data_IF_887107019443
#
_entry.id   IF_887107019443
#
_cell.length_a   1.000
_cell.length_b   1.000
_cell.length_c   1.000
_cell.angle_alpha   90.00
_cell.angle_beta   90.00
_cell.angle_gamma   90.00
#
_symmetry.space_group_name_H-M   'P 1'
#
loop_
_entity.id
_entity.type
_entity.pdbx_description
1 polymer ?
#
# COMPACT_ATOMS: atom_id res chain seq x y z
N UNK A 1 -10.56 -17.83 -14.40
CA UNK A 1 -9.37 -18.38 -13.29
C UNK A 1 -10.38 -18.74 -12.69
N UNK A 2 -10.93 -19.73 -12.06
CA UNK A 2 -11.80 -20.32 -10.94
C UNK A 2 -10.32 -20.70 -9.74
N UNK A 3 -10.96 -19.59 -8.91
CA UNK A 3 -10.58 -19.24 -7.35
C UNK A 3 -11.11 -20.20 -6.74
N UNK A 4 -11.21 -21.47 -6.83
CA UNK A 4 -11.98 -22.20 -5.84
C UNK A 4 -11.64 -22.50 -4.36
N UNK A 5 -11.94 -21.78 -3.45
CA UNK A 5 -11.37 -21.53 -1.74
C UNK A 5 -11.29 -22.97 -1.79
N UNK A 6 -11.77 -24.22 -2.23
CA UNK A 6 -11.14 -25.57 -1.77
C UNK A 6 -9.90 -25.50 -2.09
N UNK A 7 -9.10 -24.43 -2.67
CA UNK A 7 -7.53 -25.03 -2.47
C UNK A 7 -7.14 -24.73 -1.58
N UNK A 8 -7.41 -23.73 -0.99
CA UNK A 8 -6.89 -23.15 0.42
C UNK A 8 -6.20 -24.29 1.38
N UNK A 9 -5.13 -24.39 1.73
CA UNK A 9 -4.84 -25.90 3.22
C UNK A 9 -5.40 -24.60 4.12
N UNK A 10 -6.21 -23.91 4.42
CA UNK A 10 -6.67 -23.26 5.54
C UNK A 10 -7.37 -24.32 6.08
N UNK A 11 -7.80 -24.45 7.56
CA UNK A 11 -8.20 -25.54 8.14
C UNK A 11 -9.72 -25.16 8.36
N UNK A 12 -10.37 -24.85 7.26
CA UNK A 12 -11.61 -24.79 7.72
C UNK A 12 -12.21 -26.13 6.90
N UNK A 13 -12.70 -27.05 7.57
CA UNK A 13 -13.79 -27.72 7.08
C UNK A 13 -15.48 -26.80 7.08
N UNK A 14 -15.55 -27.62 6.08
CA UNK A 14 -16.99 -26.66 5.37
C UNK A 14 -17.95 -27.74 6.30
N UNK A 15 -18.31 -26.45 7.19
CA UNK A 15 -19.67 -26.95 7.76
C UNK A 15 -20.83 -26.71 7.19
N UNK A 16 -21.41 -27.46 6.76
CA UNK A 16 -23.05 -27.06 6.21
C UNK A 16 -23.69 -26.95 7.00
N UNK A 17 -23.93 -26.46 8.58
CA UNK A 17 -24.68 -25.92 9.78
C UNK A 17 -24.47 -24.94 10.34
N UNK A 18 -25.18 -23.52 9.72
CA UNK A 18 -24.68 -22.35 9.84
C UNK A 18 -24.95 -22.11 11.65
N UNK A 19 -24.86 -22.85 12.26
CA UNK A 19 -25.75 -22.30 13.70
C UNK A 19 -24.61 -22.97 15.04
N UNK A 20 -23.53 -23.32 14.07
CA UNK A 20 -22.48 -23.66 15.47
C UNK A 20 -21.67 -22.21 15.76
N UNK A 21 -22.15 -21.53 16.84
CA UNK A 21 -21.89 -20.82 17.69
C UNK A 21 -20.36 -21.00 18.94
N UNK A 22 -19.51 -20.09 18.72
CA UNK A 22 -18.06 -20.21 19.98
C UNK A 22 -19.43 -21.27 21.11
N UNK A 23 -19.94 -20.81 21.65
CA UNK A 23 -20.64 -21.53 22.60
C UNK A 23 -21.02 -22.77 22.52
N UNK A 24 -21.30 -23.19 21.32
CA UNK A 24 -21.35 -25.03 21.28
C UNK A 24 -20.38 -25.65 21.73
N UNK A 25 -18.98 -25.08 21.82
CA UNK A 25 -17.61 -25.66 21.90
C UNK A 25 -17.17 -25.43 22.94
N UNK A 26 -18.06 -24.73 24.47
CA UNK A 26 -17.66 -24.37 25.55
C UNK A 26 -18.47 -25.46 27.06
N UNK A 27 -18.65 -25.35 27.41
CA UNK A 27 -19.22 -26.12 28.72
C UNK A 27 -18.23 -26.16 30.12
N UNK A 28 -18.96 -25.52 30.96
CA UNK A 28 -18.76 -24.89 32.57
C UNK A 28 -17.62 -24.33 32.34
N UNK A 29 -17.10 -22.85 31.79
CA UNK A 29 -15.95 -22.60 31.65
C UNK A 29 -14.80 -23.12 30.94
N UNK A 30 -15.03 -24.27 30.34
CA UNK A 30 -14.00 -25.54 29.76
C UNK A 30 -14.08 -25.31 28.34
N UNK A 31 -13.21 -25.62 27.43
CA UNK A 31 -13.48 -26.21 26.09
C UNK A 31 -13.53 -27.63 26.42
N UNK A 32 -14.59 -27.71 25.23
CA UNK A 32 -15.81 -29.02 25.54
C UNK A 32 -14.87 -29.94 24.20
N UNK A 33 -13.39 -30.51 24.53
CA UNK A 33 -12.30 -31.49 23.76
C UNK A 33 -13.01 -32.41 23.04
N UNK A 34 -14.62 -32.95 23.26
CA UNK A 34 -14.98 -33.77 22.54
C UNK A 34 -16.15 -33.56 21.58
N UNK A 35 -16.55 -31.88 21.27
CA UNK A 35 -16.77 -31.25 20.54
C UNK A 35 -15.82 -30.91 19.38
N UNK A 36 -14.45 -30.26 19.95
CA UNK A 36 -13.71 -29.87 19.20
C UNK A 36 -13.51 -30.95 18.14
N UNK A 37 -12.70 -32.19 18.65
CA UNK A 37 -11.82 -33.15 17.79
C UNK A 37 -12.78 -33.42 16.64
N UNK A 38 -14.59 -33.65 16.92
CA UNK A 38 -15.35 -33.42 15.55
C UNK A 38 -15.21 -32.63 14.78
N UNK A 39 -15.30 -31.41 14.83
CA UNK A 39 -14.85 -30.20 14.17
C UNK A 39 -13.23 -29.99 13.33
N UNK A 40 -12.77 -30.11 13.94
CA UNK A 40 -10.94 -29.40 14.18
C UNK A 40 -9.98 -30.72 14.05
N UNK A 41 -8.36 -30.69 13.72
CA UNK A 41 -8.07 -31.31 13.39
C UNK A 41 -6.71 -31.48 14.81
N UNK A 42 -6.16 -32.44 15.11
CA UNK A 42 -5.55 -32.45 16.34
C UNK A 42 -4.77 -31.75 16.98
N UNK A 43 -3.62 -30.86 16.38
CA UNK A 43 -3.34 -30.04 16.01
C UNK A 43 -3.64 -28.37 16.80
N UNK A 44 -4.74 -28.14 15.79
CA UNK A 44 -5.60 -27.31 15.92
C UNK A 44 -6.48 -27.21 17.53
N UNK A 45 -6.84 -28.71 17.58
CA UNK A 45 -7.73 -28.77 19.11
C UNK A 45 -6.98 -28.94 20.19
N UNK A 46 -5.35 -28.72 20.03
CA UNK A 46 -4.14 -28.73 21.36
C UNK A 46 -4.12 -27.15 21.20
N UNK A 47 -4.25 -26.38 20.36
CA UNK A 47 -4.05 -24.97 20.09
C UNK A 47 -4.89 -24.14 20.80
N UNK A 48 -6.43 -24.39 20.66
CA UNK A 48 -7.86 -24.06 21.14
C UNK A 48 -7.64 -24.16 22.86
N UNK A 49 -7.39 -25.56 22.65
CA UNK A 49 -7.80 -26.09 24.54
C UNK A 49 -6.12 -25.27 25.08
N UNK A 50 -5.39 -24.82 24.74
CA UNK A 50 -4.67 -23.86 25.29
C UNK A 50 -4.86 -22.57 26.17
N UNK A 51 -5.93 -22.32 25.51
CA UNK A 51 -6.65 -20.88 25.61
C UNK A 51 -7.42 -20.38 26.65
N UNK A 52 -7.21 -19.69 28.03
CA UNK A 52 -7.42 -20.24 29.18
C UNK A 52 -9.04 -19.15 29.00
N UNK A 53 -10.03 -19.81 29.12
CA UNK A 53 -11.82 -18.89 29.20
C UNK A 53 -11.20 -18.27 30.77
N UNK A 54 -11.64 -17.20 30.79
CA UNK A 54 -11.84 -16.28 32.38
C UNK A 54 -13.16 -16.35 32.40
N UNK A 55 -13.83 -16.36 33.66
CA UNK A 55 -15.25 -16.63 33.93
C UNK A 55 -15.86 -14.56 34.59
N UNK A 56 -13.98 -14.46 35.18
CA UNK A 56 -14.17 -13.05 36.32
C UNK A 56 -14.50 -12.14 35.36
N UNK A 57 -14.36 -11.51 34.46
CA UNK A 57 -14.96 -10.67 33.57
C UNK A 57 -16.05 -10.28 33.02
N UNK A 58 -16.55 -9.11 32.93
CA UNK A 58 -17.75 -9.23 32.73
C UNK A 58 -17.69 -9.01 31.12
N UNK A 59 -18.92 -8.89 30.74
CA UNK A 59 -18.89 -9.27 28.97
C UNK A 59 -17.91 -8.78 28.37
N UNK A 60 -17.20 -9.34 27.41
CA UNK A 60 -16.08 -8.76 26.47
C UNK A 60 -16.30 -7.53 25.56
N UNK A 61 -15.90 -6.52 26.19
CA UNK A 61 -16.07 -5.03 25.74
C UNK A 61 -14.62 -5.29 24.71
N UNK A 62 -14.58 -4.50 23.41
CA UNK A 62 -13.91 -3.90 22.80
C UNK A 62 -13.02 -2.80 23.27
N UNK A 63 -11.55 -3.38 24.51
CA UNK A 63 -10.68 -2.28 24.62
C UNK A 63 -10.14 -1.68 23.51
N UNK A 64 -10.44 -0.34 23.41
CA UNK A 64 -9.79 0.26 22.70
C UNK A 64 -8.72 1.09 23.99
N UNK A 65 -6.89 0.83 24.09
CA UNK A 65 -6.52 1.14 24.91
C UNK A 65 -6.47 2.79 24.72
N UNK A 66 -7.71 3.31 25.60
CA UNK A 66 -7.55 4.91 26.06
C UNK A 66 -8.59 5.87 24.90
N UNK A 67 -9.77 5.82 25.08
CA UNK A 67 -10.55 6.88 25.17
C UNK A 67 -12.56 6.60 25.00
N UNK A 68 -13.30 6.97 25.11
CA UNK A 68 -14.61 7.21 25.60
C UNK A 68 -14.85 8.27 24.62
N UNK A 69 -15.19 8.22 23.41
CA UNK A 69 -15.69 9.05 22.72
C UNK A 69 -16.81 8.68 21.56
N UNK A 70 -17.52 7.74 21.82
CA UNK A 70 -18.31 7.33 21.36
C UNK A 70 -18.35 7.43 19.32
N UNK A 71 -16.77 7.92 19.10
CA UNK A 71 -17.02 7.76 17.60
C UNK A 71 -16.23 6.34 16.81
N UNK A 72 -16.14 5.91 15.86
CA UNK A 72 -15.41 4.44 14.82
C UNK A 72 -14.16 5.00 14.92
N UNK A 73 -13.34 4.24 15.37
CA UNK A 73 -11.74 3.95 14.79
C UNK A 73 -10.85 5.02 13.72
N UNK A 74 -12.01 5.07 12.38
CA UNK A 74 -11.67 5.87 11.35
C UNK A 74 -11.83 7.12 11.90
N UNK A 75 -13.27 7.47 12.38
CA UNK A 75 -13.05 8.96 13.09
C UNK A 75 -12.47 9.58 14.07
N UNK A 76 -11.68 8.58 14.59
CA UNK A 76 -10.46 9.02 16.05
C UNK A 76 -9.41 8.69 15.09
N UNK A 77 -8.88 8.02 14.03
CA UNK A 77 -7.97 8.43 13.57
C UNK A 77 -8.03 9.50 12.36
N UNK A 78 -9.05 9.71 11.99
CA UNK A 78 -9.07 11.19 11.72
C UNK A 78 -9.04 12.80 12.47
N UNK A 79 -10.05 12.43 13.72
CA UNK A 79 -9.50 13.09 14.79
C UNK A 79 -8.13 13.74 15.42
N UNK A 80 -7.46 12.19 15.65
CA UNK A 80 -5.75 12.27 15.79
C UNK A 80 -4.94 12.68 14.84
N UNK A 81 -5.38 12.63 13.92
CA UNK A 81 -4.58 13.25 12.85
C UNK A 81 -4.93 14.70 12.59
N UNK A 82 -5.88 15.05 13.24
CA UNK A 82 -5.96 16.65 13.28
C UNK A 82 -5.79 17.04 14.94
N UNK A 83 -5.61 16.47 15.59
CA UNK A 83 -5.36 16.55 17.10
C UNK A 83 -3.56 17.42 17.06
N UNK A 84 -2.98 16.26 16.30
CA UNK A 84 -1.62 16.25 16.40
C UNK A 84 -0.99 17.58 15.22
N UNK A 85 -1.27 19.16 15.74
CA UNK A 85 -1.26 20.32 14.82
C UNK A 85 -2.00 20.75 13.82
N UNK A 86 -2.25 21.64 13.63
CA UNK A 86 -2.48 22.27 11.99
C UNK A 86 -1.27 22.11 11.09
N UNK A 87 -0.22 21.03 11.19
CA UNK A 87 0.20 20.32 10.08
C UNK A 87 -0.12 19.91 9.01
N UNK A 88 -0.32 21.53 7.90
CA UNK A 88 -0.81 21.26 6.53
C UNK A 88 0.19 19.86 6.30
N UNK A 89 -0.51 19.14 6.21
CA UNK A 89 -0.14 17.83 5.54
C UNK A 89 1.22 18.16 4.28
N UNK A 90 2.39 17.96 4.19
CA UNK A 90 3.27 18.59 3.54
C UNK A 90 3.03 17.89 2.54
N UNK A 91 2.69 16.92 2.30
CA UNK A 91 2.19 16.38 0.29
C UNK A 91 0.78 17.04 0.26
N UNK A 92 -0.35 17.82 1.02
CA UNK A 92 -1.71 18.12 0.41
C UNK A 92 -1.41 18.82 -0.76
N UNK A 93 -0.60 19.59 -1.25
CA UNK A 93 0.07 20.19 -2.48
C UNK A 93 -0.51 19.12 -3.99
N UNK A 94 -0.35 17.93 -3.48
CA UNK A 94 -0.25 16.89 -4.07
C UNK A 94 -1.83 16.32 -4.78
N UNK A 95 -2.24 16.83 -4.38
CA UNK A 95 -3.71 16.57 -4.48
C UNK A 95 -4.15 17.58 -5.48
N UNK A 96 -3.58 19.21 -5.25
CA UNK A 96 -4.07 19.95 -6.34
C UNK A 96 -3.43 19.91 -7.66
N UNK A 97 -2.34 18.92 -8.02
CA UNK A 97 -2.19 18.29 -9.07
C UNK A 97 -3.24 17.10 -10.11
N UNK A 98 -4.60 17.26 -9.54
CA UNK A 98 -5.49 16.42 -10.63
C UNK A 98 -4.73 15.15 -11.07
N UNK A 99 -3.92 14.55 -10.74
CA UNK A 99 -3.11 13.09 -10.85
C UNK A 99 -4.54 12.01 -10.95
N UNK A 100 -3.85 10.93 -11.23
CA UNK A 100 -4.99 9.41 -11.74
C UNK A 100 -4.89 9.32 -9.87
N UNK A 101 -6.18 8.74 -9.57
CA UNK A 101 -6.46 7.93 -8.81
C UNK A 101 -4.96 6.84 -7.72
N UNK A 102 -5.15 5.82 -9.42
CA UNK A 102 -3.52 4.92 -9.26
C UNK A 102 -2.08 5.42 -8.65
N UNK A 103 -1.76 6.60 -9.33
CA UNK A 103 -0.85 7.41 -9.03
C UNK A 103 -0.43 8.12 -7.62
N UNK A 104 -2.03 8.60 -7.47
CA UNK A 104 -2.16 9.52 -6.24
C UNK A 104 -1.83 8.45 -5.02
N UNK A 105 -2.71 7.47 -4.88
CA UNK A 105 -2.36 6.46 -4.00
C UNK A 105 -1.33 5.80 -3.77
N UNK A 106 -0.43 5.48 -4.62
CA UNK A 106 0.77 5.26 -4.54
C UNK A 106 1.82 6.36 -3.75
N UNK A 107 1.85 7.73 -4.70
CA UNK A 107 2.48 8.40 -3.86
C UNK A 107 1.85 9.12 -2.05
N UNK A 108 1.07 8.84 -1.69
CA UNK A 108 0.24 8.80 -0.54
C UNK A 108 0.99 7.81 0.53
N UNK A 109 1.16 6.02 -0.09
CA UNK A 109 1.77 5.12 0.45
C UNK A 109 3.16 5.30 0.90
N UNK A 110 3.89 5.76 -0.58
CA UNK A 110 5.30 6.60 -0.10
C UNK A 110 5.85 7.70 0.97
N UNK A 111 4.63 8.26 0.80
CA UNK A 111 4.89 9.60 1.80
C UNK A 111 4.57 9.50 3.30
N UNK A 112 3.80 7.66 2.85
CA UNK A 112 3.61 7.10 4.49
C UNK A 112 4.55 6.42 5.04
N UNK A 113 5.66 5.71 3.86
CA UNK A 113 6.35 4.57 4.01
C UNK A 113 6.10 3.15 4.32
N UNK A 114 4.93 3.34 3.54
CA UNK A 114 4.26 2.04 3.71
C UNK A 114 3.87 1.25 2.64
N UNK A 115 4.97 1.55 1.68
CA UNK A 115 5.14 1.23 0.46
C UNK A 115 6.42 -0.60 0.94
N UNK A 116 5.70 -1.73 0.45
CA UNK A 116 6.64 -2.86 0.39
C UNK A 116 7.79 -2.95 -0.33
N UNK A 117 8.73 -1.87 -0.28
CA UNK A 117 10.19 -1.89 -0.46
C UNK A 117 10.97 -3.26 0.24
N UNK A 118 11.85 -3.53 -0.17
CA UNK A 118 12.59 -4.61 0.21
C UNK A 118 13.37 -4.87 1.37
N UNK A 119 13.36 -3.36 1.93
CA UNK A 119 14.13 -3.05 3.39
C UNK A 119 13.44 -3.16 4.22
N UNK A 120 11.32 -2.47 3.25
CA UNK A 120 10.81 -3.02 4.46
C UNK A 120 10.19 -4.02 4.73
N UNK A 121 10.05 -4.75 4.36
CA UNK A 121 9.88 -6.41 4.34
C UNK A 121 11.29 -7.02 5.01
N UNK A 122 12.36 -6.64 4.79
CA UNK A 122 13.52 -7.24 5.73
C UNK A 122 13.28 -6.91 6.77
N UNK A 123 12.71 -5.71 7.49
CA UNK A 123 12.41 -5.19 8.71
C UNK A 123 11.15 -5.45 9.39
N UNK A 124 10.57 -6.39 8.57
CA UNK A 124 9.56 -7.34 8.59
C UNK A 124 9.49 -8.74 8.83
N UNK A 125 11.04 -9.15 9.00
CA UNK A 125 11.62 -10.62 8.31
C UNK A 125 10.69 -11.57 7.04
N UNK A 126 9.95 -10.40 6.01
CA UNK A 126 9.75 -11.51 5.18
C UNK A 126 10.78 -11.74 4.08
N UNK A 127 12.05 -11.41 4.24
CA UNK A 127 12.51 -11.54 3.59
C UNK A 127 14.66 -11.04 4.35
N UNK A 128 15.26 -11.91 4.11
CA UNK A 128 16.79 -11.86 4.19
C UNK A 128 18.16 -11.06 3.51
N UNK A 129 17.37 -9.97 2.45
CA UNK A 129 18.22 -9.53 2.24
C UNK A 129 17.05 -8.29 1.13
N UNK A 130 18.08 -7.11 1.27
CA UNK A 130 17.14 -6.08 1.09
C UNK A 130 17.96 -5.08 -0.11
N UNK A 131 18.48 -5.85 -1.00
CA UNK A 131 19.23 -4.99 -2.20
C UNK A 131 18.49 -4.77 -3.24
N UNK A 132 18.27 -3.95 -4.25
CA UNK A 132 17.73 -3.74 -4.87
C UNK A 132 17.60 -4.87 -6.12
N UNK A 133 16.19 -5.62 -6.52
CA UNK A 133 16.17 -6.69 -6.94
C UNK A 133 16.37 -6.35 -8.84
N UNK A 134 16.79 -5.32 -9.13
CA UNK A 134 17.25 -4.88 -10.88
C UNK A 134 18.45 -4.83 -10.57
N UNK A 135 19.69 -5.19 -9.30
CA UNK A 135 20.82 -5.58 -9.72
C UNK A 135 21.43 -3.96 -9.60
N UNK A 136 20.87 -3.15 -9.03
CA UNK A 136 21.17 -1.73 -8.55
C UNK A 136 22.51 -1.97 -7.94
N UNK A 137 23.03 -2.61 -7.04
CA UNK A 137 23.96 -2.89 -6.15
C UNK A 137 23.56 -1.44 -4.74
N UNK A 138 22.29 -1.18 -4.69
CA UNK A 138 22.08 -0.90 -3.21
C UNK A 138 20.82 -1.22 -2.80
N UNK A 139 20.73 -0.85 -1.26
CA UNK A 139 19.37 -1.06 -0.42
C UNK A 139 17.82 -1.02 -0.96
N UNK A 140 17.19 -1.59 -1.31
CA UNK A 140 15.89 -1.05 -1.76
C UNK A 140 14.72 -0.44 -0.24
N UNK A 141 15.48 0.89 -0.30
CA UNK A 141 14.43 2.10 0.79
C UNK A 141 13.89 3.13 -0.58
N UNK A 142 13.25 3.78 -0.03
CA UNK A 142 12.46 4.90 -0.53
C UNK A 142 12.86 5.93 -1.10
N UNK A 143 14.26 6.23 -0.36
CA UNK A 143 14.87 7.36 -1.11
C UNK A 143 15.30 6.09 -2.66
N UNK A 144 15.80 4.92 -2.34
CA UNK A 144 16.18 4.12 -3.47
C UNK A 144 14.77 3.95 -5.18
N UNK A 145 13.81 3.73 -4.48
CA UNK A 145 12.63 3.58 -5.58
C UNK A 145 12.50 5.02 -6.34
N UNK A 146 12.81 5.84 -5.42
CA UNK A 146 12.13 7.19 -5.75
C UNK A 146 13.00 8.33 -6.63
N UNK A 147 14.38 8.10 -6.27
CA UNK A 147 15.64 8.86 -6.78
C UNK A 147 16.75 8.11 -7.64
N UNK A 148 17.30 7.17 -6.55
CA UNK A 148 18.93 6.37 -6.95
C UNK A 148 18.42 5.02 -7.64
N UNK A 149 17.49 4.70 -8.12
CA UNK A 149 17.42 3.27 -8.82
C UNK A 149 17.62 3.63 -9.81
N UNK A 150 19.03 2.53 -10.96
CA UNK A 150 19.54 3.03 -11.79
C UNK A 150 18.74 2.59 -12.77
N UNK A 151 17.51 2.13 -12.68
CA UNK A 151 16.41 1.98 -13.98
C UNK A 151 15.40 3.23 -14.19
N UNK A 152 15.33 3.23 -12.88
CA UNK A 152 15.25 5.04 -12.83
C UNK A 152 15.37 6.20 -13.95
N UNK A 153 16.42 6.15 -13.54
CA UNK A 153 17.97 7.11 -13.77
C UNK A 153 17.81 7.24 -15.16
N UNK A 154 17.64 5.86 -15.90
CA UNK A 154 17.55 5.76 -17.20
C UNK A 154 16.69 5.95 -18.15
N UNK A 155 15.47 5.76 -17.20
CA UNK A 155 13.92 6.44 -17.94
C UNK A 155 14.42 7.52 -18.31
N UNK A 156 14.49 8.16 -16.86
CA UNK A 156 14.59 10.15 -16.69
C UNK A 156 16.00 10.41 -17.82
N UNK A 157 16.70 9.67 -18.00
CA UNK A 157 17.98 10.01 -19.12
C UNK A 157 17.33 10.27 -20.60
N UNK A 158 16.66 8.86 -20.69
CA UNK A 158 15.71 8.97 -21.98
C UNK A 158 14.45 9.70 -22.45
N UNK A 159 13.95 10.02 -21.26
CA UNK A 159 12.91 11.38 -21.29
C UNK A 159 13.20 12.85 -21.21
N UNK A 160 14.64 13.16 -20.23
CA UNK A 160 15.41 14.37 -21.06
C UNK A 160 16.28 14.65 -22.64
N UNK A 161 16.42 13.10 -23.11
CA UNK A 161 17.33 12.98 -24.37
C UNK A 161 15.50 12.94 -25.46
N UNK A 162 14.43 12.89 -25.42
CA UNK A 162 12.97 13.93 -25.83
C UNK A 162 13.02 14.69 -25.75
N UNK A 163 13.46 15.73 -24.98
CA UNK A 163 13.52 16.89 -24.31
C UNK A 163 12.66 17.49 -23.21
N UNK A 164 12.57 16.60 -22.32
CA UNK A 164 11.75 17.05 -21.07
C UNK A 164 12.83 16.90 -19.95
N UNK A 165 12.30 18.04 -19.30
CA UNK A 165 13.63 18.95 -18.43
C UNK A 165 12.84 18.59 -16.95
N UNK A 166 13.52 16.89 -16.68
CA UNK A 166 13.23 16.17 -15.14
C UNK A 166 14.37 16.67 -14.46
N UNK A 167 14.76 16.94 -12.98
CA UNK A 167 15.48 17.04 -12.36
C UNK A 167 16.08 15.55 -11.91
N UNK A 168 17.02 15.54 -11.29
CA UNK A 168 17.28 14.15 -10.35
C UNK A 168 17.70 14.63 -9.03
N UNK A 169 17.17 13.80 -8.40
CA UNK A 169 17.12 13.78 -6.72
C UNK A 169 18.34 12.94 -6.11
N UNK A 170 18.88 13.65 -4.67
CA UNK A 170 19.32 12.34 -4.08
C UNK A 170 18.89 11.70 -3.25
N UNK A 171 17.60 12.39 -2.64
CA UNK A 171 16.67 11.56 -1.22
C UNK A 171 15.09 12.09 -1.93
N UNK A 172 14.09 11.43 -1.29
CA UNK A 172 12.38 11.63 -1.49
C UNK A 172 12.47 12.84 -1.10
N UNK A 173 12.68 13.33 -0.06
CA UNK A 173 12.72 15.00 0.75
C UNK A 173 12.84 16.02 -0.11
N UNK A 174 13.90 15.69 -0.70
CA UNK A 174 14.60 16.23 -1.98
C UNK A 174 13.78 16.36 -2.99
N UNK A 175 13.19 15.44 -3.49
CA UNK A 175 13.06 15.07 -4.84
C UNK A 175 11.39 15.96 -4.08
N UNK A 176 10.50 15.60 -3.08
CA UNK A 176 9.53 16.27 -2.94
C UNK A 176 9.37 18.18 -2.96
N UNK A 177 10.24 18.30 -2.49
CA UNK A 177 10.74 19.82 -2.26
C UNK A 177 11.37 20.34 -3.47
N UNK A 178 11.68 19.76 -4.31
CA UNK A 178 12.01 20.30 -5.49
C UNK A 178 11.05 20.43 -6.65
N UNK A 179 10.08 19.24 -6.71
CA UNK A 179 9.11 18.71 -7.57
C UNK A 179 7.85 19.75 -6.69
N UNK A 180 7.85 19.93 -5.49
CA UNK A 180 6.81 21.27 -5.17
C UNK A 180 7.05 22.73 -5.76
N UNK A 181 8.57 23.18 -5.96
CA UNK A 181 8.73 24.62 -6.52
C UNK A 181 8.06 24.54 -8.00
N UNK A 182 8.69 23.36 -8.97
CA UNK A 182 8.42 22.89 -9.69
C UNK A 182 6.73 23.17 -10.30
N UNK A 183 6.19 22.74 -9.03
CA UNK A 183 4.56 22.07 -9.85
C UNK A 183 4.06 23.94 -9.79
N UNK A 184 4.48 25.25 -9.42
CA UNK A 184 4.26 26.69 -9.38
C UNK A 184 4.31 27.56 -10.40
N UNK A 185 4.97 26.59 -11.53
CA UNK A 185 5.35 26.83 -12.91
C UNK A 185 5.21 26.17 -14.10
N UNK A 186 4.86 24.62 -13.26
CA UNK A 186 4.56 23.83 -14.56
C UNK A 186 4.77 22.77 -13.63
N UNK A 187 3.08 22.32 -13.92
CA UNK A 187 2.46 20.91 -12.92
C UNK A 187 2.40 19.71 -14.01
N UNK A 188 3.31 19.99 -15.42
CA UNK A 188 2.77 18.68 -16.47
C UNK A 188 4.26 18.13 -16.25
N UNK A 189 5.70 19.16 -15.90
CA UNK A 189 6.70 18.07 -15.45
C UNK A 189 6.88 17.25 -14.12
N UNK A 190 5.69 17.53 -13.25
CA UNK A 190 5.60 17.21 -11.82
C UNK A 190 4.82 15.99 -11.95
N UNK A 191 3.64 15.93 -13.00
CA UNK A 191 2.59 15.07 -13.48
C UNK A 191 3.53 13.88 -14.14
N UNK A 192 4.28 13.94 -14.72
CA UNK A 192 5.24 13.10 -15.71
C UNK A 192 6.60 12.68 -14.39
N UNK A 193 6.80 13.11 -13.75
CA UNK A 193 7.95 12.67 -12.61
C UNK A 193 7.09 11.55 -11.45
N UNK A 194 6.27 12.06 -11.12
CA UNK A 194 4.90 10.81 -10.13
C UNK A 194 4.45 10.07 -10.61
N UNK A 195 4.09 9.94 -11.90
CA UNK A 195 3.45 9.33 -13.14
C UNK A 195 4.70 8.36 -13.24
N UNK A 196 6.29 8.62 -13.84
CA UNK A 196 6.96 8.05 -13.88
C UNK A 196 7.94 7.11 -12.25
N UNK A 197 7.22 7.20 -11.31
CA UNK A 197 7.43 6.68 -10.14
C UNK A 197 6.80 5.48 -10.02
N UNK A 198 5.22 5.97 -10.16
CA UNK A 198 4.51 4.86 -10.23
C UNK A 198 4.21 3.43 -11.59
N UNK A 199 5.16 3.70 -12.76
CA UNK A 199 5.14 3.40 -13.47
C UNK A 199 6.69 2.07 -13.33
N UNK A 200 7.26 3.01 -12.74
CA UNK A 200 9.13 2.46 -12.74
C UNK A 200 8.83 1.54 -11.49
N UNK A 201 8.02 1.80 -10.21
CA UNK A 201 7.36 0.75 -9.19
C UNK A 201 6.50 -0.54 -9.62
N UNK A 202 5.35 -0.01 -10.65
CA UNK A 202 4.57 -1.53 -11.14
C UNK A 202 5.54 -2.30 -11.55
N UNK A 203 6.35 -1.79 -12.89
CA UNK A 203 7.30 -2.75 -13.56
C UNK A 203 8.11 -3.59 -12.71
N UNK A 204 8.31 -2.95 -11.63
CA UNK A 204 9.52 -4.20 -10.70
C UNK A 204 8.54 -4.95 -10.30
N UNK A 205 6.96 -4.50 -9.72
CA UNK A 205 6.39 -5.30 -9.13
C UNK A 205 6.20 -6.36 -10.23
N UNK A 206 5.72 -6.29 -11.32
CA UNK A 206 5.67 -7.24 -12.71
C UNK A 206 6.71 -8.32 -12.12
N UNK A 207 7.84 -7.87 -12.25
CA UNK A 207 9.16 -8.93 -12.35
C UNK A 207 8.95 -9.89 -11.10
N UNK A 208 8.67 -9.71 -9.67
CA UNK A 208 8.48 -10.19 -8.45
C UNK A 208 7.25 -11.45 -8.70
N UNK A 209 6.37 -10.99 -9.37
CA UNK A 209 4.94 -11.55 -9.74
C UNK A 209 5.31 -12.45 -10.86
N UNK A 210 6.92 -13.06 -11.55
CA UNK A 210 7.09 -13.66 -12.86
C UNK A 210 6.91 -12.80 -14.08
N UNK A 211 6.37 -11.86 -14.29
CA UNK A 211 6.33 -10.78 -15.53
C UNK A 211 7.19 -10.60 -16.01
N UNK A 212 7.35 -10.27 -17.42
CA UNK A 212 8.72 -9.48 -18.11
C UNK A 212 9.21 -8.03 -17.63
N UNK A 213 10.05 -7.47 -17.10
CA UNK A 213 10.06 -5.99 -16.67
C UNK A 213 9.61 -5.17 -18.05
N UNK A 214 9.49 -4.30 -18.05
CA UNK A 214 8.64 -2.96 -18.68
C UNK A 214 10.56 -2.56 -19.38
N UNK A 215 10.75 -2.14 -20.80
CA UNK A 215 11.80 -1.24 -21.35
C UNK A 215 12.24 -0.34 -20.63
N UNK A 216 13.02 0.38 -20.99
CA UNK A 216 12.82 2.18 -20.19
C UNK A 216 12.26 2.62 -21.59
N UNK A 217 12.28 2.37 -22.48
CA UNK A 217 11.50 3.02 -23.52
C UNK A 217 9.74 3.25 -23.60
N UNK A 218 9.54 1.45 -23.08
CA UNK A 218 8.32 1.00 -22.89
C UNK A 218 7.31 2.24 -21.78
N UNK A 219 8.40 2.29 -20.58
CA UNK A 219 8.03 2.90 -19.36
C UNK A 219 8.08 4.55 -19.85
N UNK A 220 8.82 4.87 -20.73
CA UNK A 220 8.93 6.44 -20.83
C UNK A 220 7.78 6.51 -21.87
N UNK A 221 7.09 5.78 -22.83
CA UNK A 221 5.98 6.35 -23.60
C UNK A 221 5.14 6.01 -22.79
N UNK A 222 4.84 4.99 -22.13
CA UNK A 222 3.75 4.75 -21.61
C UNK A 222 3.36 5.93 -20.42
N UNK A 223 4.35 6.62 -19.27
CA UNK A 223 4.50 7.84 -18.86
C UNK A 223 3.79 8.90 -19.84
N UNK A 224 3.94 8.90 -20.80
CA UNK A 224 3.85 10.40 -21.66
C UNK A 224 2.28 9.94 -21.69
N UNK A 225 2.19 8.60 -22.99
CA UNK A 225 0.55 8.43 -23.03
C UNK A 225 -0.20 8.56 -21.92
N UNK A 226 -0.23 8.36 -20.87
CA UNK A 226 -0.68 8.27 -19.49
C UNK A 226 -1.13 9.62 -18.81
N UNK A 227 0.18 10.71 -18.81
CA UNK A 227 -0.23 11.89 -18.29
C UNK A 227 -1.01 12.72 -19.81
N UNK A 228 -0.83 12.42 -21.06
CA UNK A 228 -2.01 13.04 -21.66
C UNK A 228 -3.22 13.01 -22.04
N UNK A 229 -3.55 11.71 -21.73
CA UNK A 229 -5.01 11.25 -21.32
C UNK A 229 -5.54 11.67 -20.41
N UNK A 230 -4.70 11.80 -18.97
CA UNK A 230 -5.40 11.97 -17.56
C UNK A 230 -5.58 14.02 -17.87
N UNK A 231 -4.89 14.81 -18.93
CA UNK A 231 -5.11 16.02 -18.80
C UNK A 231 -6.04 16.31 -19.63
N UNK A 232 -6.42 15.35 -21.10
CA UNK A 232 -7.68 15.67 -21.87
C UNK A 232 -8.91 15.34 -21.16
N UNK A 233 -9.35 14.32 -19.69
CA UNK A 233 -9.99 13.96 -19.14
C UNK A 233 -10.16 15.27 -18.23
N UNK A 234 -9.44 15.54 -17.44
CA UNK A 234 -9.57 17.10 -16.62
C UNK A 234 -9.85 18.08 -17.55
N UNK A 235 -9.79 18.64 -18.63
CA UNK A 235 -10.04 19.18 -19.35
C UNK A 235 -11.77 19.34 -20.10
N UNK A 236 -12.41 17.96 -20.46
CA UNK A 236 -13.37 17.93 -20.95
C UNK A 236 -14.36 17.65 -19.30
N UNK A 237 -13.76 17.62 -18.12
CA UNK A 237 -14.83 17.66 -16.88
C UNK A 237 -15.02 19.36 -16.49
N UNK A 238 -13.88 20.20 -16.96
CA UNK A 238 -13.90 21.13 -16.18
C UNK A 238 -14.93 22.14 -17.48
N UNK A 239 -15.30 21.56 -18.28
CA UNK A 239 -16.32 21.87 -19.51
C UNK A 239 -18.07 21.66 -19.39
N UNK A 240 -17.92 19.96 -18.92
CA UNK A 240 -19.18 19.71 -18.27
C UNK A 240 -19.82 20.56 -17.02
N UNK A 241 -19.04 21.05 -16.55
CA UNK A 241 -19.78 22.20 -14.87
C UNK A 241 -20.23 23.54 -15.16
N UNK A 242 -20.54 23.94 -16.66
CA UNK A 242 -20.63 25.40 -16.71
C UNK A 242 -22.15 25.18 -17.85
N UNK A 243 -23.12 24.42 -17.96
CA UNK A 243 -24.48 24.17 -18.33
C UNK A 243 -25.21 23.63 -17.11
#
# INVERSE_FOLDING_TARGET
>A
MDKSLLRWPTFLAIFEDDKTSLDFFIHDARWDYVKLILYFGEDLVNMISSIHICHNYNEDFMELKMKISGRSISAMIIEDGFKEEMIVDPVSWIHNLKLNAEVELFLWRVCKKTIPTIDFLMNRRLTNNNMCQRGCGGVEDINHVTTTCSKLLKVIDLLISWGFRLPKFNSFQECLHGLKMMARTNSLYVKIYFTLLWFSWSSKNNVKHGKVEDSEMMIAARVLGFVSMTNQNVILSDHRDVN
#
